data_IF_492858041930
#
_entry.id   IF_492858041930
#
_cell.length_a   1.000
_cell.length_b   1.000
_cell.length_c   1.000
_cell.angle_alpha   90.00
_cell.angle_beta   90.00
_cell.angle_gamma   90.00
#
_symmetry.space_group_name_H-M   'P 1'
#
loop_
_entity.id
_entity.type
_entity.pdbx_description
1 polymer ?
#
# COMPACT_ATOMS: atom_id res chain seq x y z
N UNK A 1 26.48 11.78 24.56
CA UNK A 1 25.84 10.55 25.51
C UNK A 1 24.88 10.51 25.61
N UNK A 2 23.62 9.86 25.23
CA UNK A 2 23.50 8.26 24.82
C UNK A 2 23.36 8.24 23.48
N UNK A 3 24.10 7.91 22.16
CA UNK A 3 23.84 6.76 21.40
C UNK A 3 23.10 6.03 21.30
N UNK A 4 21.54 6.00 20.63
CA UNK A 4 20.77 4.95 20.69
C UNK A 4 21.61 3.77 19.99
N UNK A 5 21.31 2.70 20.46
CA UNK A 5 22.19 1.46 20.27
C UNK A 5 21.45 0.61 19.05
N UNK A 6 20.10 1.08 17.93
CA UNK A 6 19.89 0.80 17.29
C UNK A 6 20.07 0.74 15.75
N UNK A 7 21.19 1.79 15.66
CA UNK A 7 21.84 2.11 14.18
C UNK A 7 23.08 1.51 14.07
N UNK A 8 23.38 0.32 15.11
CA UNK A 8 24.69 -0.47 15.10
C UNK A 8 23.99 -1.90 13.98
N UNK A 9 22.83 -2.42 14.24
CA UNK A 9 22.13 -3.52 14.08
C UNK A 9 21.60 -3.77 12.68
N UNK A 10 22.10 -2.75 11.86
CA UNK A 10 21.89 -2.38 10.28
C UNK A 10 23.10 -2.99 9.62
N UNK A 11 24.05 -2.76 10.04
CA UNK A 11 25.45 -2.83 9.61
C UNK A 11 25.97 -4.02 9.88
N UNK A 12 25.69 -5.27 10.18
CA UNK A 12 25.82 -6.64 9.87
C UNK A 12 25.34 -7.11 8.27
N UNK A 13 26.21 -7.74 7.51
CA UNK A 13 26.60 -8.53 6.39
C UNK A 13 25.84 -9.65 6.65
N UNK A 14 24.67 -10.36 6.12
CA UNK A 14 24.03 -11.46 5.83
C UNK A 14 25.13 -12.45 6.35
N UNK A 15 25.06 -13.64 6.76
CA UNK A 15 25.83 -15.09 7.12
C UNK A 15 26.15 -15.28 5.37
N UNK A 16 27.21 -15.48 5.02
CA UNK A 16 27.65 -16.13 3.30
C UNK A 16 27.49 -17.34 3.54
N UNK A 17 27.53 -17.93 4.58
CA UNK A 17 27.65 -19.35 4.66
C UNK A 17 27.09 -20.24 5.40
N UNK A 18 26.58 -21.47 5.99
CA UNK A 18 25.48 -22.35 6.33
C UNK A 18 26.45 -22.43 7.71
N UNK A 19 27.12 -22.14 7.67
CA UNK A 19 27.67 -22.53 9.10
C UNK A 19 28.04 -21.58 10.23
N UNK A 20 27.77 -20.16 9.65
CA UNK A 20 27.80 -18.94 9.94
C UNK A 20 26.56 -18.65 10.38
N UNK A 21 25.48 -19.61 9.62
CA UNK A 21 24.01 -19.46 10.24
C UNK A 21 23.53 -19.94 11.36
N UNK A 22 24.27 -21.04 11.47
CA UNK A 22 24.05 -22.02 12.52
C UNK A 22 24.72 -21.51 13.67
N UNK A 23 25.80 -20.89 13.57
CA UNK A 23 26.59 -20.43 15.29
C UNK A 23 25.76 -19.05 15.49
N UNK A 24 25.51 -18.05 14.65
CA UNK A 24 24.54 -16.77 14.91
C UNK A 24 23.08 -17.77 15.55
N UNK A 25 22.61 -18.92 15.35
CA UNK A 25 21.17 -19.58 15.96
C UNK A 25 21.66 -19.89 17.35
N UNK A 26 22.72 -20.39 17.82
CA UNK A 26 22.71 -20.84 19.39
C UNK A 26 23.07 -19.59 20.32
N UNK A 27 23.41 -18.08 19.25
CA UNK A 27 23.64 -17.02 20.46
C UNK A 27 22.36 -16.31 20.43
N UNK A 28 21.21 -16.91 19.83
CA UNK A 28 19.95 -16.08 19.71
C UNK A 28 19.10 -16.99 20.54
N UNK A 29 19.18 -17.99 20.44
CA UNK A 29 17.89 -18.83 21.37
C UNK A 29 18.72 -19.43 23.13
N UNK A 30 19.99 -19.10 23.28
CA UNK A 30 20.34 -19.36 24.57
C UNK A 30 20.56 -18.11 25.72
N UNK A 31 19.78 -16.72 25.49
CA UNK A 31 19.62 -16.11 26.45
C UNK A 31 18.33 -15.95 26.74
N UNK A 32 17.36 -15.32 27.62
CA UNK A 32 16.29 -15.32 27.77
C UNK A 32 15.73 -13.82 27.29
N UNK A 33 15.01 -14.06 26.40
CA UNK A 33 14.65 -13.21 25.28
C UNK A 33 12.80 -12.87 25.42
N UNK A 34 12.41 -11.49 25.76
CA UNK A 34 11.21 -11.09 25.98
C UNK A 34 10.15 -11.58 24.58
N UNK A 35 8.94 -11.73 24.89
CA UNK A 35 7.93 -12.72 24.18
C UNK A 35 8.29 -11.72 22.61
N UNK A 36 8.40 -10.17 22.64
CA UNK A 36 8.23 -9.22 21.77
C UNK A 36 9.61 -9.58 20.70
N UNK A 37 10.45 -9.97 21.21
CA UNK A 37 12.43 -9.90 20.45
C UNK A 37 11.71 -11.53 19.72
N UNK A 38 11.57 -12.38 20.23
CA UNK A 38 10.92 -13.57 19.52
C UNK A 38 10.07 -13.80 18.24
N UNK A 39 8.84 -12.46 18.20
CA UNK A 39 8.43 -12.45 17.03
C UNK A 39 9.23 -11.66 15.85
N UNK A 40 9.86 -10.99 16.46
CA UNK A 40 10.90 -10.08 15.42
C UNK A 40 12.07 -11.42 15.03
N UNK A 41 12.66 -12.11 15.30
CA UNK A 41 13.31 -13.13 14.74
C UNK A 41 12.71 -14.16 14.11
N UNK A 42 11.32 -14.41 13.94
CA UNK A 42 10.67 -14.89 13.40
C UNK A 42 10.36 -14.38 12.13
N UNK A 43 9.85 -13.53 12.21
CA UNK A 43 9.86 -12.46 10.82
C UNK A 43 11.20 -12.44 9.72
N UNK A 44 12.35 -12.78 10.33
CA UNK A 44 13.58 -12.63 9.60
C UNK A 44 14.09 -14.19 9.26
N UNK A 45 13.43 -14.96 9.91
CA UNK A 45 13.47 -16.36 9.95
C UNK A 45 12.46 -16.63 8.01
N UNK A 46 11.32 -16.59 8.04
CA UNK A 46 11.01 -16.61 6.92
C UNK A 46 11.42 -16.42 6.09
N UNK A 47 12.22 -14.58 5.98
CA UNK A 47 12.95 -13.80 4.97
C UNK A 47 14.19 -14.91 4.33
N UNK A 48 15.08 -15.35 5.39
CA UNK A 48 16.21 -16.15 4.94
C UNK A 48 15.49 -17.36 4.06
N UNK A 49 14.63 -17.91 3.96
CA UNK A 49 14.24 -19.46 2.70
C UNK A 49 13.92 -18.78 1.84
N UNK A 50 13.75 -17.61 1.59
CA UNK A 50 13.05 -17.56 0.31
C UNK A 50 13.96 -17.03 -0.66
N UNK A 51 15.83 -16.46 -0.30
CA UNK A 51 16.61 -16.42 -0.78
C UNK A 51 17.49 -17.45 -1.29
N UNK A 52 16.93 -18.87 -1.27
CA UNK A 52 17.46 -20.18 -1.24
C UNK A 52 16.07 -21.62 -1.91
N UNK A 53 15.46 -21.26 -3.00
CA UNK A 53 15.42 -21.88 -3.61
C UNK A 53 13.81 -23.00 -3.06
N UNK A 54 12.83 -22.96 -4.57
CA UNK A 54 11.80 -23.70 -4.38
C UNK A 54 10.44 -23.53 -3.28
N UNK A 55 9.35 -22.54 -3.87
CA UNK A 55 8.28 -22.59 -4.29
C UNK A 55 7.35 -21.87 -4.58
N UNK A 56 6.84 -21.06 -5.23
CA UNK A 56 5.71 -19.65 -5.66
C UNK A 56 4.73 -19.63 -4.83
N UNK A 57 4.58 -20.08 -3.18
CA UNK A 57 3.43 -20.35 -2.88
C UNK A 57 2.89 -19.61 -1.82
N UNK A 58 4.44 -19.32 -1.32
CA UNK A 58 4.58 -18.45 0.31
C UNK A 58 4.46 -16.56 -0.12
N UNK A 59 4.42 -15.98 -1.06
CA UNK A 59 4.24 -14.99 -1.34
C UNK A 59 3.18 -14.12 -0.98
N UNK A 60 1.92 -14.81 -0.99
CA UNK A 60 0.74 -14.62 -0.74
C UNK A 60 0.63 -14.01 0.64
N UNK A 61 1.32 -15.44 1.03
CA UNK A 61 0.83 -15.63 3.10
C UNK A 61 1.59 -14.71 3.94
N UNK A 62 2.76 -14.29 3.63
CA UNK A 62 3.82 -13.13 4.43
C UNK A 62 2.95 -11.80 3.75
N UNK A 63 2.23 -11.39 3.23
CA UNK A 63 2.29 -10.47 2.59
C UNK A 63 0.87 -10.06 4.13
N UNK A 64 -0.49 -11.23 3.93
CA UNK A 64 -1.46 -11.16 5.24
C UNK A 64 -0.95 -11.17 6.45
N UNK A 65 0.82 -11.54 6.92
CA UNK A 65 1.02 -11.81 8.12
C UNK A 65 1.59 -9.95 8.42
N UNK A 66 2.18 -9.47 7.25
CA UNK A 66 2.45 -8.38 7.04
C UNK A 66 1.46 -7.23 8.04
N UNK A 67 0.47 -7.46 6.70
CA UNK A 67 -0.73 -6.64 7.41
C UNK A 67 -1.19 -6.99 8.37
N UNK A 68 -1.53 -7.99 9.62
CA UNK A 68 -1.61 -8.39 10.82
C UNK A 68 -1.06 -7.75 11.58
N UNK A 69 0.49 -8.02 11.28
CA UNK A 69 1.27 -7.45 12.23
C UNK A 69 1.16 -5.62 12.33
N UNK A 70 0.76 -5.08 11.35
CA UNK A 70 0.62 -3.38 11.03
C UNK A 70 -0.43 -3.23 11.83
N UNK A 71 -1.48 -4.16 11.71
CA UNK A 71 -2.97 -4.10 12.33
C UNK A 71 -2.50 -4.08 13.66
N UNK A 72 -2.31 -5.36 14.54
CA UNK A 72 -2.02 -5.20 15.79
C UNK A 72 -0.66 -4.34 16.40
N UNK A 73 -0.10 -3.45 15.64
CA UNK A 73 0.15 -2.68 16.10
C UNK A 73 -0.16 -1.16 16.21
N UNK A 74 -1.17 -0.91 15.37
CA UNK A 74 -2.57 0.13 15.66
C UNK A 74 -3.14 -0.37 16.94
N UNK A 75 -3.76 -1.41 17.13
CA UNK A 75 -4.56 -1.49 18.36
C UNK A 75 -3.92 -1.60 19.74
N UNK A 76 -2.36 -1.24 19.69
CA UNK A 76 -2.12 -0.75 20.91
C UNK A 76 -2.31 0.40 21.23
N UNK A 77 -2.13 1.54 19.92
CA UNK A 77 -1.89 3.15 20.43
C UNK A 77 -3.49 3.13 20.86
N UNK A 78 -4.47 2.16 20.23
CA UNK A 78 -5.78 2.65 20.43
C UNK A 78 -6.44 2.22 21.86
N UNK A 79 -5.61 0.83 22.50
CA UNK A 79 -5.63 0.81 23.61
C UNK A 79 -5.27 1.84 25.05
N UNK A 80 -4.88 2.99 24.71
CA UNK A 80 -5.18 4.22 25.58
C UNK A 80 -5.82 5.01 25.77
N UNK A 81 -6.69 5.40 24.59
CA UNK A 81 -7.72 6.15 24.14
C UNK A 81 -9.17 5.85 24.50
N UNK A 82 -9.35 3.89 24.60
CA UNK A 82 -9.90 3.66 24.86
C UNK A 82 -10.20 3.65 26.98
N UNK A 83 -9.41 3.55 27.78
CA UNK A 83 -9.45 3.99 29.18
C UNK A 83 -9.88 5.37 29.50
N UNK A 84 -10.08 6.43 28.45
CA UNK A 84 -10.50 7.20 28.64
C UNK A 84 -12.05 7.50 28.37
N UNK A 85 -12.77 6.74 27.38
CA UNK A 85 -14.02 6.82 27.86
C UNK A 85 -14.35 8.00 26.59
N UNK A 86 -13.61 7.85 25.16
CA UNK A 86 -13.85 8.35 23.83
C UNK A 86 -14.01 7.45 23.40
N UNK A 87 -15.02 6.74 22.60
CA UNK A 87 -14.79 6.22 21.60
C UNK A 87 -14.32 6.88 20.43
N UNK A 88 -12.73 6.39 19.70
CA UNK A 88 -12.35 6.62 19.28
C UNK A 88 -12.49 7.27 17.89
N UNK A 89 -12.10 8.10 17.60
CA UNK A 89 -13.04 8.49 16.31
C UNK A 89 -11.76 8.40 15.29
N UNK A 90 -12.15 7.14 14.42
CA UNK A 90 -10.65 7.09 13.43
C UNK A 90 -11.15 7.90 12.55
N UNK A 91 -10.69 8.84 11.71
CA UNK A 91 -10.39 9.54 10.70
C UNK A 91 -10.29 8.58 9.27
N UNK A 92 -11.20 8.08 8.55
CA UNK A 92 -10.86 7.29 7.97
C UNK A 92 -10.06 7.51 6.58
N UNK A 93 -9.00 6.81 6.45
CA UNK A 93 -7.76 7.34 5.16
C UNK A 93 -7.85 7.47 4.31
N UNK A 94 -7.82 8.50 3.44
CA UNK A 94 -8.25 8.23 1.65
C UNK A 94 -7.43 7.84 0.77
N UNK A 95 -8.23 6.94 0.66
CA UNK A 95 -6.83 6.10 -0.73
C UNK A 95 -7.42 6.49 -1.98
N UNK A 96 -6.86 6.74 -2.91
CA UNK A 96 -6.92 6.87 -4.20
C UNK A 96 -6.53 5.85 -5.00
N UNK A 97 -7.83 4.76 -5.77
CA UNK A 97 -7.58 3.80 -6.80
C UNK A 97 -7.12 4.31 -8.05
N UNK A 98 -5.58 4.10 -8.18
CA UNK A 98 -5.88 4.38 -10.08
C UNK A 98 -5.97 3.07 -10.81
N UNK A 99 -6.36 3.35 -11.97
CA UNK A 99 -6.77 2.44 -12.73
C UNK A 99 -6.55 2.73 -14.28
N UNK A 100 -7.05 2.28 -15.45
CA UNK A 100 -6.95 2.22 -16.30
C UNK A 100 -5.56 1.87 -16.92
N UNK A 101 -4.82 3.09 -17.62
CA UNK A 101 -3.88 3.35 -18.34
C UNK A 101 -3.50 3.80 -19.59
N UNK A 102 -2.84 4.23 -20.54
CA UNK A 102 -1.86 3.83 -21.87
C UNK A 102 -0.97 3.13 -21.91
N UNK A 103 -1.81 1.91 -22.06
CA UNK A 103 -0.70 0.31 -21.99
C UNK A 103 -1.99 -0.56 -22.49
N UNK A 104 -0.94 -1.36 -23.65
CA UNK A 104 -1.75 -2.60 -24.12
C UNK A 104 -2.46 -3.36 -22.92
N UNK A 105 -2.46 -3.41 -21.65
CA UNK A 105 -3.08 -4.51 -20.64
C UNK A 105 -3.91 -3.19 -19.95
N UNK A 106 -4.38 -1.97 -20.22
CA UNK A 106 -5.39 -1.09 -19.93
C UNK A 106 -7.07 -2.01 -19.50
N UNK A 107 -7.67 -3.28 -19.99
CA UNK A 107 -8.96 -3.92 -20.10
C UNK A 107 -8.49 -4.73 -18.73
N UNK A 108 -6.82 -5.01 -18.52
CA UNK A 108 -6.72 -5.87 -17.57
C UNK A 108 -6.58 -5.03 -16.00
N UNK A 109 -5.80 -4.00 -16.34
CA UNK A 109 -6.11 -2.94 -15.24
C UNK A 109 -7.44 -2.66 -14.51
N UNK A 110 -8.50 -2.42 -15.60
CA UNK A 110 -10.15 -2.24 -15.05
C UNK A 110 -10.37 -3.14 -14.10
N UNK A 111 -10.70 -4.41 -14.67
CA UNK A 111 -10.83 -5.89 -14.43
C UNK A 111 -10.10 -6.00 -12.68
N UNK A 112 -8.97 -5.65 -12.66
CA UNK A 112 -7.93 -5.76 -11.43
C UNK A 112 -8.44 -4.86 -10.60
N UNK A 113 -8.84 -3.13 -10.85
CA UNK A 113 -9.12 -2.58 -10.22
C UNK A 113 -10.68 -2.44 -9.42
N UNK A 114 -11.75 -2.71 -10.22
CA UNK A 114 -12.72 -2.83 -10.10
C UNK A 114 -13.12 -3.93 -8.52
N UNK A 115 -12.25 -5.53 -8.87
CA UNK A 115 -12.05 -6.19 -8.13
C UNK A 115 -11.25 -5.64 -6.54
N UNK A 116 -10.40 -5.05 -6.84
CA UNK A 116 -9.98 -4.19 -5.43
C UNK A 116 -10.91 -2.95 -4.85
N UNK A 117 -11.53 -2.23 -5.51
CA UNK A 117 -12.37 -1.10 -5.56
C UNK A 117 -13.76 -1.99 -4.49
N UNK A 118 -14.20 -3.09 -4.62
CA UNK A 118 -15.56 -3.68 -4.17
C UNK A 118 -14.67 -4.44 -2.85
N UNK A 119 -14.06 -4.78 -2.81
CA UNK A 119 -13.22 -5.40 -1.66
C UNK A 119 -12.63 -3.98 -0.61
N UNK A 120 -12.43 -3.21 -0.88
CA UNK A 120 -12.22 -2.48 0.13
C UNK A 120 -12.97 -1.86 1.06
N UNK A 121 -12.39 -1.99 2.16
CA UNK A 121 -13.57 -1.66 3.55
C UNK A 121 -13.47 -0.27 3.77
N UNK A 122 -14.72 -0.12 3.31
CA UNK A 122 -15.41 1.16 3.42
C UNK A 122 -15.92 1.96 4.44
N UNK A 123 -15.70 1.50 5.40
CA UNK A 123 -15.79 1.78 6.86
C UNK A 123 -14.25 1.97 7.53
N UNK A 124 -13.79 1.93 7.12
CA UNK A 124 -11.96 2.20 7.25
C UNK A 124 -11.59 3.12 6.25
N UNK A 125 -11.65 3.32 4.76
CA UNK A 125 -11.28 4.44 4.27
C UNK A 125 -12.21 4.78 3.16
N UNK A 126 -12.18 6.07 2.97
CA UNK A 126 -12.51 6.51 1.59
C UNK A 126 -11.77 6.63 0.80
N UNK A 127 -12.66 5.98 -0.35
CA UNK A 127 -12.41 5.76 -1.95
C UNK A 127 -12.53 6.88 -2.80
N UNK A 128 -11.47 6.99 -3.52
CA UNK A 128 -11.12 7.81 -4.45
C UNK A 128 -10.99 6.87 -5.65
N UNK A 129 -11.36 7.22 -6.69
CA UNK A 129 -11.39 6.54 -8.22
C UNK A 129 -10.42 7.21 -9.28
N UNK A 130 -9.38 7.06 -10.03
CA UNK A 130 -8.89 8.35 -10.78
C UNK A 130 -8.50 7.27 -12.09
N UNK A 131 -9.08 6.93 -12.72
CA UNK A 131 -9.43 6.36 -14.53
C UNK A 131 -8.05 7.22 -15.33
N UNK A 132 -6.75 6.66 -15.86
CA UNK A 132 -5.97 7.12 -16.95
C UNK A 132 -7.32 6.12 -18.44
N UNK A 133 -7.58 7.26 -19.36
CA UNK A 133 -7.83 6.45 -20.21
C UNK A 133 -6.20 6.06 -21.41
N UNK A 134 -6.93 5.04 -22.25
CA UNK A 134 -5.94 4.57 -23.44
C UNK A 134 -5.09 5.83 -24.22
N UNK A 135 -5.41 6.68 -24.27
CA UNK A 135 -5.18 8.14 -24.63
C UNK A 135 -3.96 8.62 -23.85
N UNK A 136 -4.10 8.51 -22.98
CA UNK A 136 -3.40 8.90 -21.35
C UNK A 136 -4.00 10.51 -20.73
N UNK A 137 -5.85 10.11 -20.73
CA UNK A 137 -6.04 11.66 -20.05
C UNK A 137 -6.25 11.26 -18.67
N UNK A 138 -6.37 11.63 -17.39
CA UNK A 138 -6.64 11.71 -16.15
C UNK A 138 -7.98 11.96 -15.59
N UNK A 139 -9.29 11.25 -15.18
CA UNK A 139 -10.14 11.36 -14.73
C UNK A 139 -10.19 11.25 -13.54
N UNK A 140 -10.65 11.92 -12.46
CA UNK A 140 -11.53 11.71 -11.20
C UNK A 140 -13.04 10.87 -11.73
N UNK A 141 -13.23 9.87 -11.35
CA UNK A 141 -14.17 8.97 -11.36
C UNK A 141 -15.31 8.60 -10.53
N UNK A 142 -16.00 9.17 -10.39
CA UNK A 142 -17.53 8.93 -9.33
C UNK A 142 -18.18 8.09 -9.56
N UNK A 143 -18.61 7.04 -10.33
CA UNK A 143 -19.77 6.57 -10.87
C UNK A 143 -19.97 5.18 -10.15
N UNK A 144 -20.58 4.21 -10.75
CA UNK A 144 -20.56 2.96 -10.32
C UNK A 144 -19.45 1.92 -10.59
N UNK A 145 -19.36 1.10 -9.95
CA UNK A 145 -17.98 0.21 -10.25
C UNK A 145 -17.66 -0.73 -11.60
N UNK A 146 -19.00 -1.03 -11.76
CA UNK A 146 -19.66 -1.86 -13.20
C UNK A 146 -19.50 -1.27 -14.29
N UNK A 147 -18.78 0.13 -14.23
CA UNK A 147 -18.74 0.64 -15.48
C UNK A 147 -17.20 0.59 -15.98
N UNK A 148 -16.42 1.00 -14.40
CA UNK A 148 -15.17 0.22 -14.70
C UNK A 148 -14.94 -0.58 -15.62
N UNK A 149 -15.34 -2.05 -14.59
CA UNK A 149 -15.35 -3.38 -15.21
C UNK A 149 -15.97 -3.14 -16.72
N UNK A 150 -17.09 -2.88 -17.27
CA UNK A 150 -17.36 -3.00 -18.92
C UNK A 150 -16.73 -1.63 -19.38
N UNK A 151 -15.86 -0.96 -19.25
CA UNK A 151 -15.12 0.10 -20.51
C UNK A 151 -16.20 1.40 -20.45
N UNK A 152 -17.52 2.07 -19.48
CA UNK A 152 -17.88 2.61 -19.67
C UNK A 152 -18.04 3.57 -18.53
N UNK A 153 -16.79 3.96 -18.04
CA UNK A 153 -16.96 4.60 -16.29
C UNK A 153 -16.41 6.59 -17.59
N UNK A 154 -15.84 6.75 -18.58
CA UNK A 154 -15.45 7.80 -18.68
C UNK A 154 -16.66 8.40 -19.58
N UNK A 155 -18.05 8.72 -18.81
CA UNK A 155 -18.93 9.96 -19.35
C UNK A 155 -18.67 11.23 -18.80
N UNK A 156 -19.06 12.34 -18.94
CA UNK A 156 -19.49 13.41 -18.46
C UNK A 156 -19.51 13.53 -17.23
N UNK A 157 -20.57 13.39 -16.84
CA UNK A 157 -21.70 13.14 -15.66
C UNK A 157 -20.47 12.75 -14.56
N UNK A 158 -20.06 11.61 -14.86
CA UNK A 158 -19.44 10.71 -14.02
C UNK A 158 -17.72 10.94 -13.44
N UNK A 159 -17.33 11.60 -14.46
CA UNK A 159 -15.46 11.65 -14.75
C UNK A 159 -15.33 13.21 -15.37
N UNK A 160 -14.19 13.39 -14.18
CA UNK A 160 -14.08 14.77 -14.66
C UNK A 160 -12.48 14.94 -14.44
N UNK A 161 -11.96 15.88 -15.46
CA UNK A 161 -10.41 15.82 -15.56
C UNK A 161 -10.11 16.18 -13.79
N UNK A 162 -8.79 15.42 -13.75
CA UNK A 162 -8.04 15.11 -12.29
C UNK A 162 -6.84 14.82 -13.05
N UNK A 163 -5.42 15.03 -11.77
CA UNK A 163 -4.19 14.68 -12.22
C UNK A 163 -3.94 14.77 -10.46
N UNK A 164 -2.88 13.82 -10.51
CA UNK A 164 -1.45 13.96 -9.10
C UNK A 164 -0.85 15.07 -9.24
N UNK A 165 -1.33 16.29 -8.11
CA UNK A 165 0.04 17.22 -7.86
C UNK A 165 1.46 16.49 -7.89
N UNK A 166 2.63 16.74 -8.41
CA UNK A 166 3.52 16.62 -8.05
C UNK A 166 4.11 17.42 -6.99
N UNK A 167 3.31 18.21 -6.60
CA UNK A 167 4.27 19.31 -5.43
C UNK A 167 3.10 18.61 -4.12
N UNK A 168 4.38 18.83 -3.19
CA UNK A 168 4.57 17.97 -1.50
C UNK A 168 3.62 19.04 -1.07
N UNK A 169 3.31 20.53 -1.35
CA UNK A 169 2.22 21.04 -0.38
C UNK A 169 1.02 20.58 -0.84
N UNK A 170 0.97 20.45 -1.99
CA UNK A 170 -0.75 19.88 -2.73
C UNK A 170 -0.72 18.96 -1.79
N UNK A 171 0.13 17.89 -1.76
CA UNK A 171 -0.79 16.20 -1.63
C UNK A 171 -1.64 15.31 -1.43
N UNK A 172 -1.95 15.36 -3.15
CA UNK A 172 -3.32 14.88 -3.44
C UNK A 172 -3.34 15.14 -5.13
N UNK A 173 -4.75 15.38 -5.07
CA UNK A 173 -5.24 15.45 -6.53
C UNK A 173 -5.93 16.96 -6.81
N UNK A 174 -5.74 17.18 -8.10
CA UNK A 174 -6.01 18.62 -8.65
C UNK A 174 -7.27 18.14 -9.15
N UNK A 175 -8.31 18.81 -9.45
CA UNK A 175 -9.36 18.14 -10.16
C UNK A 175 -10.06 19.80 -11.06
N UNK A 176 -9.98 19.72 -12.23
CA UNK A 176 -10.64 20.84 -12.96
C UNK A 176 -12.22 20.71 -13.01
N UNK A 177 -12.73 21.93 -12.59
CA UNK A 177 -13.85 22.44 -12.80
C UNK A 177 -14.53 22.57 -13.57
N UNK A 178 -15.70 22.68 -14.23
CA UNK A 178 -16.47 23.37 -15.37
C UNK A 178 -15.99 24.49 -15.96
N UNK A 179 -15.84 25.31 -15.00
CA UNK A 179 -15.99 26.88 -14.54
C UNK A 179 -14.26 27.55 -14.55
N UNK A 180 -13.28 26.63 -15.25
CA UNK A 180 -12.06 26.96 -14.71
C UNK A 180 -11.26 26.91 -13.53
N UNK A 181 -12.33 26.54 -12.60
CA UNK A 181 -11.33 27.13 -11.34
C UNK A 181 -11.09 25.03 -10.66
N UNK A 182 -10.17 24.99 -9.71
CA UNK A 182 -9.68 23.83 -9.49
C UNK A 182 -9.95 23.27 -8.05
N UNK A 183 -10.17 21.92 -7.59
CA UNK A 183 -10.22 21.67 -6.40
C UNK A 183 -9.50 20.71 -6.16
N UNK A 184 -8.71 21.09 -4.72
CA UNK A 184 -7.38 19.91 -4.20
C UNK A 184 -8.40 19.08 -3.11
N UNK A 185 -8.02 17.67 -3.85
CA UNK A 185 -8.43 16.48 -3.19
C UNK A 185 -7.45 16.14 -1.88
N UNK A 186 -7.19 16.07 -0.85
CA UNK A 186 -6.06 15.03 -0.25
C UNK A 186 -6.15 13.96 -0.25
N UNK A 187 -4.87 12.99 -0.73
CA UNK A 187 -5.03 11.30 -0.61
C UNK A 187 -3.91 11.41 0.49
N UNK A 188 -4.76 10.55 1.45
CA UNK A 188 -3.43 9.90 2.30
C UNK A 188 -2.24 8.35 1.44
N UNK A 189 -3.32 7.87 0.58
CA UNK A 189 -2.63 6.87 -0.07
C UNK A 189 -3.02 6.66 -1.72
N UNK A 190 -1.76 6.78 -2.30
CA UNK A 190 -1.90 6.10 -3.52
C UNK A 190 -2.06 4.94 -3.96
N UNK A 191 -2.87 4.41 -4.47
CA UNK A 191 -2.96 2.44 -5.29
C UNK A 191 -3.03 2.44 -6.44
N UNK A 192 -1.66 2.57 -7.24
CA UNK A 192 -1.69 2.40 -8.40
C UNK A 192 -2.28 0.65 -9.13
N UNK A 193 -3.51 0.65 -9.62
CA UNK A 193 -3.64 -0.77 -9.76
C UNK A 193 -3.33 -0.78 -11.58
N UNK A 194 -2.24 -0.50 -12.32
CA UNK A 194 -1.63 0.06 -13.85
C UNK A 194 -1.00 -1.40 -13.73
N UNK A 195 -1.27 -1.70 -14.98
CA UNK A 195 -0.09 -3.14 -15.45
C UNK A 195 0.65 -2.86 -17.29
N UNK A 196 2.04 -3.40 -17.04
CA UNK A 196 2.80 -2.97 -18.02
C UNK A 196 3.02 -1.59 -18.40
N UNK A 197 3.43 -1.20 -19.86
CA UNK A 197 3.56 0.49 -19.23
C UNK A 197 3.09 1.10 -19.14
N UNK A 198 3.81 2.32 -18.04
CA UNK A 198 3.58 3.36 -17.39
C UNK A 198 3.05 2.83 -16.26
N UNK A 199 2.83 1.98 -15.85
CA UNK A 199 2.29 1.50 -14.75
C UNK A 199 2.83 0.40 -13.78
N UNK A 200 3.78 -0.38 -14.15
CA UNK A 200 4.54 -1.60 -13.85
C UNK A 200 6.74 -0.81 -13.84
N UNK A 201 6.78 -0.08 -14.94
CA UNK A 201 7.93 0.27 -15.47
C UNK A 201 8.95 2.04 -14.84
N UNK A 202 7.91 2.40 -13.57
CA UNK A 202 8.96 2.95 -12.57
C UNK A 202 8.06 4.48 -13.07
N UNK A 203 7.26 4.85 -14.14
CA UNK A 203 6.76 6.00 -14.65
C UNK A 203 5.29 6.59 -13.65
N UNK A 204 4.66 5.36 -13.03
CA UNK A 204 4.02 6.27 -11.97
C UNK A 204 4.40 6.22 -10.62
N UNK A 205 5.42 5.78 -10.30
CA UNK A 205 6.47 5.81 -9.55
C UNK A 205 6.94 7.24 -8.92
N UNK A 206 7.45 7.40 -9.86
CA UNK A 206 8.50 8.72 -10.22
C UNK A 206 7.51 9.98 -9.70
#
# INVERSE_FOLDING_TARGET
MFAAPWAAFLLYPAPKTRTALEKTRKIWYTKPISPERRRVCAIRFVYSHILYGKRVKLLVYCSFILLKILFEHSKKCLRSDFLRGKEPFIMKKTVCVIFGGASSEYEVSLMSSASIIRNLDTEKFDILTLGITKDGRWLLYSGAVENIENNTWMNSETARPAFISPDKATNGLVVLNADGSYTVLKVDVLFPVLHGKNGEDGTIQG
#
